data_IF_076364006995
#
_entry.id   IF_076364006995
#
_cell.length_a   1.000
_cell.length_b   1.000
_cell.length_c   1.000
_cell.angle_alpha   90.00
_cell.angle_beta   90.00
_cell.angle_gamma   90.00
#
_symmetry.space_group_name_H-M   'P 1'
#
loop_
_entity.id
_entity.type
_entity.pdbx_description
1 polymer ?
#
# COMPACT_ATOMS: atom_id res chain seq x y z
N UNK A 1 10.62 -16.00 -24.67
CA UNK A 1 11.47 -15.06 -24.42
C UNK A 1 11.75 -14.86 -23.53
N UNK A 2 13.24 -15.01 -22.82
CA UNK A 2 13.55 -14.80 -21.53
C UNK A 2 14.08 -13.66 -21.33
N UNK A 3 13.86 -13.10 -20.34
CA UNK A 3 14.57 -11.76 -19.56
C UNK A 3 15.70 -11.82 -19.51
N UNK A 4 16.50 -12.43 -19.86
CA UNK A 4 17.86 -12.46 -19.86
C UNK A 4 18.79 -11.42 -20.48
N UNK A 5 18.04 -10.67 -21.40
CA UNK A 5 18.91 -9.21 -22.64
C UNK A 5 18.34 -8.26 -21.78
N UNK A 6 17.38 -7.97 -21.05
CA UNK A 6 16.73 -6.22 -20.96
C UNK A 6 17.63 -5.35 -19.90
N UNK A 7 17.57 -4.14 -20.56
CA UNK A 7 18.51 -3.03 -19.69
C UNK A 7 17.31 -2.54 -18.95
N UNK A 8 17.80 -1.74 -18.28
CA UNK A 8 17.05 -0.34 -18.49
C UNK A 8 16.75 0.39 -19.59
N UNK A 9 17.27 0.79 -20.29
CA UNK A 9 17.08 1.20 -21.55
C UNK A 9 15.97 1.15 -22.17
N UNK A 10 15.36 0.04 -22.33
CA UNK A 10 14.93 -0.96 -22.83
C UNK A 10 12.96 -0.47 -22.35
N UNK A 11 13.09 0.02 -21.43
CA UNK A 11 12.12 0.18 -20.71
C UNK A 11 11.40 1.37 -20.38
N UNK A 12 10.05 1.65 -20.99
CA UNK A 12 10.03 3.22 -20.81
C UNK A 12 8.74 3.93 -20.33
N UNK A 13 8.68 5.16 -20.05
CA UNK A 13 7.65 5.51 -18.76
C UNK A 13 8.01 5.34 -17.26
N UNK A 14 6.30 4.98 -16.89
CA UNK A 14 6.12 4.56 -15.40
C UNK A 14 7.50 3.33 -15.17
N UNK A 15 7.34 2.26 -16.30
CA UNK A 15 7.82 1.08 -16.02
C UNK A 15 9.62 1.24 -15.76
N UNK A 16 10.46 2.40 -16.59
CA UNK A 16 11.57 2.45 -16.52
C UNK A 16 11.84 3.20 -15.19
N UNK A 17 10.88 4.33 -14.72
CA UNK A 17 11.28 4.90 -13.09
C UNK A 17 11.32 3.96 -11.94
N UNK A 18 10.47 3.30 -12.46
CA UNK A 18 9.82 1.71 -11.68
C UNK A 18 11.07 0.82 -11.40
N UNK A 19 11.63 0.66 -12.70
CA UNK A 19 13.01 -0.31 -12.51
C UNK A 19 14.24 0.58 -12.28
N UNK A 20 14.08 1.87 -12.67
CA UNK A 20 15.15 2.91 -11.65
C UNK A 20 15.23 2.60 -10.18
N UNK A 21 14.04 2.75 -9.71
CA UNK A 21 13.77 3.08 -7.93
C UNK A 21 14.05 1.80 -7.58
N UNK A 22 13.75 0.65 -8.28
CA UNK A 22 13.77 -0.52 -7.04
C UNK A 22 15.02 -1.35 -7.87
N UNK A 23 15.77 -1.04 -8.87
CA UNK A 23 16.93 -2.17 -9.80
C UNK A 23 15.91 -2.77 -10.23
N UNK A 24 16.83 -3.08 -11.57
CA UNK A 24 16.00 -3.98 -12.60
C UNK A 24 15.80 -5.37 -12.40
N UNK A 25 17.05 -6.07 -11.76
CA UNK A 25 16.90 -7.53 -10.93
C UNK A 25 15.00 -7.40 -10.52
N UNK A 26 14.92 -6.49 -9.70
CA UNK A 26 13.85 -6.26 -8.28
C UNK A 26 13.21 -6.10 -9.50
N UNK A 27 12.57 -5.48 -10.26
CA UNK A 27 11.90 -5.20 -11.48
C UNK A 27 11.39 -6.20 -12.43
N UNK A 28 12.12 -7.48 -12.87
CA UNK A 28 11.99 -7.98 -13.62
C UNK A 28 11.55 -9.75 -13.07
N UNK A 29 11.72 -9.81 -11.66
CA UNK A 29 11.04 -10.36 -10.54
C UNK A 29 9.28 -9.98 -10.52
N UNK A 30 9.70 -8.52 -10.43
CA UNK A 30 8.20 -8.07 -10.16
C UNK A 30 7.48 -8.14 -11.43
N UNK A 31 7.69 -8.34 -12.57
CA UNK A 31 6.74 -8.47 -13.87
C UNK A 31 6.64 -10.35 -14.26
N UNK A 32 7.58 -10.96 -13.87
CA UNK A 32 7.75 -12.63 -13.49
C UNK A 32 6.18 -12.96 -12.59
N UNK A 33 5.94 -12.15 -11.75
CA UNK A 33 4.97 -12.46 -10.30
C UNK A 33 3.71 -11.83 -10.54
N UNK A 34 3.81 -10.73 -11.06
CA UNK A 34 2.53 -9.68 -11.45
C UNK A 34 2.28 -9.09 -12.58
N UNK A 35 3.11 -9.35 -13.66
CA UNK A 35 2.98 -9.03 -15.12
C UNK A 35 1.52 -9.36 -15.41
N UNK A 36 0.75 -8.40 -16.20
CA UNK A 36 -0.19 -8.57 -16.13
C UNK A 36 -1.73 -8.34 -15.64
N UNK A 37 -1.16 -7.92 -14.04
CA UNK A 37 -2.28 -7.68 -13.62
C UNK A 37 -2.04 -6.49 -12.87
N UNK A 38 -3.34 -5.67 -12.76
CA UNK A 38 -3.57 -4.40 -12.12
C UNK A 38 -3.09 -3.74 -10.85
N UNK A 39 -2.03 -3.61 -10.49
CA UNK A 39 -1.60 -3.94 -8.81
C UNK A 39 -1.55 -2.43 -8.50
N UNK A 40 -1.81 -1.69 -7.45
CA UNK A 40 -1.94 -0.90 -6.69
C UNK A 40 -1.33 -0.98 -6.14
N UNK A 41 0.07 0.30 -5.64
CA UNK A 41 0.92 0.46 -4.61
C UNK A 41 0.22 1.15 -3.97
N UNK A 42 0.32 0.56 -2.60
CA UNK A 42 -0.88 1.53 -1.19
C UNK A 42 0.27 2.97 -0.83
N UNK A 43 0.38 3.65 -0.32
CA UNK A 43 0.77 4.82 0.12
C UNK A 43 0.58 4.60 1.42
N UNK A 44 1.75 5.06 1.81
CA UNK A 44 2.19 5.13 2.82
C UNK A 44 1.69 4.87 4.25
N UNK A 45 0.77 6.32 4.02
CA UNK A 45 -0.70 5.91 5.17
C UNK A 45 -1.58 4.85 5.05
N UNK A 46 -1.72 4.24 4.04
CA UNK A 46 -2.19 2.71 4.51
C UNK A 46 -2.07 1.80 4.55
N UNK A 47 -0.14 1.76 4.47
CA UNK A 47 0.54 0.63 5.12
C UNK A 47 0.72 0.80 6.53
N UNK A 48 0.75 2.18 6.97
CA UNK A 48 0.70 2.27 8.48
C UNK A 48 -0.42 2.33 9.32
N UNK A 49 -1.76 2.68 8.81
CA UNK A 49 -2.83 2.73 9.07
C UNK A 49 -3.14 0.54 9.53
N UNK A 50 -2.40 -0.18 8.58
CA UNK A 50 -2.67 -1.48 8.37
C UNK A 50 -1.99 -2.03 9.39
N UNK A 51 -0.56 -1.60 9.59
CA UNK A 51 0.19 -1.98 10.55
C UNK A 51 -0.42 -1.49 12.13
N UNK A 52 -1.04 -0.52 11.95
CA UNK A 52 -0.85 0.22 13.18
C UNK A 52 -2.12 -0.67 14.40
N UNK A 53 -3.53 -1.05 13.06
CA UNK A 53 -4.25 -1.93 13.43
C UNK A 53 -4.27 -2.97 13.93
N UNK A 54 -3.04 -3.72 13.07
CA UNK A 54 -2.79 -5.07 13.34
C UNK A 54 -2.19 -5.50 14.64
N UNK A 55 -1.38 -4.30 15.46
CA UNK A 55 -0.84 -3.71 16.82
C UNK A 55 -1.67 -3.75 17.59
N UNK A 56 -2.72 -3.19 17.25
CA UNK A 56 -3.94 -2.88 18.16
C UNK A 56 -4.29 -3.85 18.76
N UNK A 57 -5.16 -5.10 17.28
CA UNK A 57 -5.87 -6.54 17.55
C UNK A 57 -4.69 -7.19 18.17
N UNK A 58 -3.20 -7.31 17.96
CA UNK A 58 -2.25 -8.35 18.60
C UNK A 58 -2.42 -7.56 20.50
N UNK A 59 -2.30 -6.56 20.83
CA UNK A 59 -2.04 -6.40 21.90
C UNK A 59 -3.31 -6.61 22.83
N UNK A 60 -4.47 -6.49 22.00
CA UNK A 60 -5.90 -6.65 22.99
C UNK A 60 -5.93 -7.63 23.52
N UNK A 61 -5.73 -7.44 24.84
CA UNK A 61 -6.63 -8.63 25.83
C UNK A 61 -7.37 -9.28 26.44
N UNK A 62 -8.70 -7.95 25.98
CA UNK A 62 -9.90 -8.51 26.11
C UNK A 62 -10.50 -7.12 26.99
N UNK A 63 -9.63 -6.66 28.02
CA UNK A 63 -9.77 -5.93 29.20
C UNK A 63 -9.15 -4.44 28.78
N UNK A 64 -8.07 -4.72 28.21
CA UNK A 64 -7.23 -3.45 28.26
C UNK A 64 -7.38 -1.78 26.86
N UNK A 65 -9.04 -1.87 26.91
CA UNK A 65 -9.36 -0.78 25.82
C UNK A 65 -8.52 0.80 26.02
N UNK A 66 -8.81 1.03 27.34
CA UNK A 66 -8.35 2.08 27.73
C UNK A 66 -7.46 2.59 27.57
N UNK A 67 -6.07 1.61 27.90
CA UNK A 67 -4.53 1.33 27.50
C UNK A 67 -4.45 1.65 25.69
N UNK A 68 -5.06 0.99 25.17
CA UNK A 68 -4.67 1.18 23.67
C UNK A 68 -5.02 2.29 23.14
N UNK A 69 -6.49 2.72 23.67
CA UNK A 69 -7.16 4.24 23.05
C UNK A 69 -6.10 5.46 23.47
N UNK A 70 -4.98 4.94 25.00
CA UNK A 70 -4.06 6.53 25.23
C UNK A 70 -2.81 6.24 24.07
N UNK A 71 -2.27 5.06 24.06
CA UNK A 71 -1.28 4.34 23.66
C UNK A 71 -0.81 4.83 22.06
N UNK A 72 -2.35 4.61 21.20
CA UNK A 72 -2.32 4.90 20.02
C UNK A 72 -2.66 6.93 19.98
N UNK A 73 -3.16 7.15 20.70
CA UNK A 73 -3.97 8.82 20.79
C UNK A 73 -5.23 8.23 19.82
N UNK A 74 -5.89 7.53 20.21
CA UNK A 74 -7.31 7.56 19.36
C UNK A 74 -8.36 7.36 19.71
N UNK A 75 -9.38 7.96 19.51
CA UNK A 75 -10.75 7.77 20.41
C UNK A 75 -11.59 5.75 20.35
N UNK A 76 -11.47 5.99 21.63
CA UNK A 76 -12.53 4.36 21.54
C UNK A 76 -13.07 3.82 20.84
N UNK A 77 -14.05 4.63 20.33
CA UNK A 77 -15.20 4.06 19.12
C UNK A 77 -14.22 3.30 18.10
N UNK A 78 -12.73 4.24 17.98
CA UNK A 78 -11.68 3.92 16.52
C UNK A 78 -11.15 2.61 17.04
N UNK A 79 -10.62 2.25 18.17
CA UNK A 79 -10.43 1.03 18.65
C UNK A 79 -11.20 0.24 18.64
N UNK A 80 -12.13 0.55 19.70
CA UNK A 80 -13.55 -0.41 19.04
C UNK A 80 -13.87 -1.03 17.90
N UNK A 81 -13.71 0.01 16.50
CA UNK A 81 -13.56 -0.33 15.15
C UNK A 81 -13.11 -1.46 14.01
N UNK A 82 -11.32 -1.16 14.96
CA UNK A 82 -10.33 -2.18 14.68
C UNK A 82 -10.66 -3.51 15.10
N UNK A 83 -11.02 -3.56 16.36
CA UNK A 83 -11.12 -4.90 17.45
C UNK A 83 -12.33 -5.49 16.85
N UNK A 84 -13.31 -4.87 16.15
CA UNK A 84 -14.64 -5.34 15.12
C UNK A 84 -14.29 -6.38 14.30
N UNK A 85 -12.93 -6.26 13.73
CA UNK A 85 -12.79 -6.30 12.53
C UNK A 85 -13.55 -6.33 11.17
N UNK A 86 -14.16 -4.93 11.21
CA UNK A 86 -14.95 -4.61 10.70
C UNK A 86 -13.72 -3.79 9.82
N UNK A 87 -13.51 -4.24 8.16
CA UNK A 87 -12.64 -3.50 7.62
C UNK A 87 -12.96 -1.71 7.13
N UNK A 88 -12.40 -0.66 7.21
CA UNK A 88 -12.44 0.56 6.42
C UNK A 88 -12.58 0.22 5.02
N UNK A 89 -14.15 0.89 4.70
CA UNK A 89 -14.01 0.65 3.01
C UNK A 89 -12.71 1.80 2.52
N UNK A 90 -12.28 1.37 1.55
CA UNK A 90 -10.92 1.84 1.15
C UNK A 90 -11.01 2.83 0.52
N UNK A 91 -10.61 4.13 1.45
CA UNK A 91 -10.85 5.76 1.43
C UNK A 91 -10.87 5.53 -0.64
N UNK A 92 -11.99 5.84 -1.09
CA UNK A 92 -11.57 6.55 -2.59
C UNK A 92 -10.96 7.32 -2.73
N UNK A 93 -9.77 6.92 -3.58
CA UNK A 93 -8.98 7.88 -4.10
C UNK A 93 -9.86 8.54 -5.00
N UNK A 94 -9.86 9.77 -4.87
CA UNK A 94 -10.45 10.88 -5.95
C UNK A 94 -9.18 11.01 -6.92
N UNK A 95 -9.04 10.15 -7.81
CA UNK A 95 -8.54 10.69 -9.01
C UNK A 95 -8.27 11.69 -9.27
N UNK A 96 -7.51 12.56 -9.25
CA UNK A 96 -7.12 13.68 -9.30
C UNK A 96 -7.30 13.53 -11.58
N UNK A 97 -8.66 14.15 -12.00
CA UNK A 97 -8.75 14.43 -13.42
C UNK A 97 -7.93 15.10 -13.49
N UNK A 98 -6.20 14.80 -14.46
CA UNK A 98 -5.50 15.46 -15.07
C UNK A 98 -6.27 15.95 -16.25
N UNK A 99 -6.78 16.92 -16.60
CA UNK A 99 -6.95 17.59 -17.77
C UNK A 99 -5.57 17.64 -17.86
N UNK A 100 -5.46 16.88 -19.21
CA UNK A 100 -4.82 17.69 -20.51
C UNK A 100 -5.54 18.06 -21.76
N UNK A 101 -6.04 18.94 -22.54
CA UNK A 101 -5.44 20.88 -22.38
C UNK A 101 -4.27 20.05 -22.88
N UNK A 102 -4.56 19.82 -24.38
CA UNK A 102 -3.17 20.37 -25.39
C UNK A 102 -3.82 19.64 -26.55
N UNK A 103 -4.73 20.02 -27.36
CA UNK A 103 -4.32 21.19 -28.34
C UNK A 103 -2.93 20.42 -29.44
#
# INVERSE_FOLDING_TARGET
MELRHITVSDLKGEQRDLAETVGLETYLKLVRIFGGCNLYIYKADTILRIARDTEIRRRYNGRNLHELVAAFGMSERAVRKILSGRAYPARRVKQRRRAASSS
#
